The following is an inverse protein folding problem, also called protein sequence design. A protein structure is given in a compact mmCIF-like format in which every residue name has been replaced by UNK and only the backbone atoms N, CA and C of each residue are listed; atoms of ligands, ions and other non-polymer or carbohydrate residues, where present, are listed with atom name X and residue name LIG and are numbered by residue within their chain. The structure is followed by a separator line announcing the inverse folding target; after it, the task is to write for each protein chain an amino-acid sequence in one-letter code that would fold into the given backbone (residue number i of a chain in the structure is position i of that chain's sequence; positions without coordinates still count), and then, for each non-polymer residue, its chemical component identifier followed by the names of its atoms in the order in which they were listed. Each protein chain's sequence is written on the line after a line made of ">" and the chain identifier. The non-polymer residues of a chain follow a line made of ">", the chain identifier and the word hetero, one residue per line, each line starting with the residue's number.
data_IF_247952829624
#
_entry.id   IF_247952829624
#
_cell.length_a   1.000
_cell.length_b   1.000
_cell.length_c   1.000
_cell.angle_alpha   90.00
_cell.angle_beta   90.00
_cell.angle_gamma   90.00
#
_symmetry.space_group_name_H-M   'P 1'
#
loop_
_entity.id
_entity.type
_entity.pdbx_description
1 polymer ?
#
# COMPACT_ATOMS: atom_id res chain seq x y z
N UNK A 1 -13.89 55.24 6.91
CA UNK A 1 -13.96 53.59 7.13
C UNK A 1 -13.03 54.38 5.11
N UNK A 2 -11.57 54.26 5.08
CA UNK A 2 -10.96 53.91 3.93
C UNK A 2 -11.89 53.23 3.03
N UNK A 3 -11.60 53.75 1.67
CA UNK A 3 -12.68 53.33 0.69
C UNK A 3 -11.73 51.81 0.37
N UNK A 4 -10.32 51.43 0.50
CA UNK A 4 -9.48 50.77 0.88
C UNK A 4 -10.29 49.31 1.52
N UNK A 5 -10.84 49.74 2.70
CA UNK A 5 -11.33 48.95 3.93
C UNK A 5 -12.61 47.63 3.39
N UNK A 6 -13.55 49.12 2.76
CA UNK A 6 -14.88 48.84 2.46
C UNK A 6 -14.53 47.65 1.51
N UNK A 7 -13.83 47.33 0.31
CA UNK A 7 -13.73 46.88 -1.04
C UNK A 7 -13.15 45.67 -0.53
N UNK A 8 -11.35 45.51 0.38
CA UNK A 8 -10.84 44.25 0.77
C UNK A 8 -12.21 43.38 1.86
N UNK A 9 -12.74 44.17 2.12
CA UNK A 9 -14.05 43.15 3.63
C UNK A 9 -14.83 42.55 2.67
N UNK A 10 -15.38 43.35 1.21
CA UNK A 10 -16.55 42.92 0.23
C UNK A 10 -15.75 41.61 -0.24
N UNK A 11 -14.60 41.34 -1.16
CA UNK A 11 -14.04 40.76 -1.45
C UNK A 11 -13.79 39.47 -0.96
N UNK A 12 -13.40 39.55 0.51
CA UNK A 12 -12.80 38.64 1.33
C UNK A 12 -14.33 37.90 1.17
N UNK A 13 -15.43 38.77 1.47
CA UNK A 13 -16.65 37.99 1.71
C UNK A 13 -17.01 37.36 0.35
N UNK A 14 -17.17 37.33 -0.78
CA UNK A 14 -17.31 36.55 -1.72
C UNK A 14 -16.73 35.62 -2.03
N UNK A 15 -15.37 35.78 -1.72
CA UNK A 15 -14.36 34.45 -2.03
C UNK A 15 -14.86 33.53 -0.47
N UNK A 16 -14.83 34.04 0.45
CA UNK A 16 -15.33 33.20 1.98
C UNK A 16 -16.89 32.93 1.18
N UNK A 17 -18.01 33.00 0.44
CA UNK A 17 -18.81 32.20 0.50
C UNK A 17 -18.70 31.20 -1.11
N UNK A 18 -18.00 31.21 -1.93
CA UNK A 18 -17.44 30.63 -2.67
C UNK A 18 -16.77 29.36 -1.84
N UNK A 19 -15.78 29.54 -1.18
CA UNK A 19 -15.28 28.77 -0.13
C UNK A 19 -16.33 27.86 0.52
N UNK A 20 -17.12 28.61 1.08
CA UNK A 20 -18.26 27.32 1.82
C UNK A 20 -19.08 26.81 1.25
N UNK A 21 -19.98 27.65 0.08
CA UNK A 21 -20.94 26.59 -0.41
C UNK A 21 -20.45 26.22 -1.74
N UNK A 22 -19.11 26.09 -2.46
CA UNK A 22 -18.63 25.18 -3.41
C UNK A 22 -18.21 23.82 -2.59
N UNK A 23 -17.80 23.96 -1.46
CA UNK A 23 -17.36 22.76 -0.57
C UNK A 23 -18.46 22.00 -0.17
N UNK A 24 -19.52 22.43 -0.42
CA UNK A 24 -20.36 21.09 -0.12
C UNK A 24 -20.58 19.77 -1.38
N UNK A 25 -20.83 18.88 -0.72
CA UNK A 25 -20.71 17.92 -1.59
C UNK A 25 -21.41 17.44 -2.84
N UNK A 26 -22.39 18.05 -2.58
CA UNK A 26 -23.53 18.17 -4.15
C UNK A 26 -23.07 18.80 -5.24
N UNK A 27 -22.64 19.71 -4.65
CA UNK A 27 -22.02 21.37 -5.39
C UNK A 27 -20.51 21.29 -6.11
N UNK A 28 -19.61 19.98 -5.23
CA UNK A 28 -18.47 19.60 -5.79
C UNK A 28 -18.54 18.48 -6.69
N UNK A 29 -19.70 17.52 -6.91
CA UNK A 29 -20.07 16.83 -7.81
C UNK A 29 -20.53 17.23 -8.93
N UNK A 30 -20.66 18.11 -9.05
CA UNK A 30 -21.57 19.06 -9.89
C UNK A 30 -21.04 19.67 -10.80
N UNK A 31 -19.94 20.41 -10.08
CA UNK A 31 -19.05 21.21 -10.95
C UNK A 31 -17.58 20.11 -11.32
N UNK A 32 -17.62 18.66 -11.09
CA UNK A 32 -16.53 17.64 -11.25
C UNK A 32 -15.48 18.48 -10.33
N UNK A 33 -14.57 17.39 -9.86
CA UNK A 33 -14.07 17.55 -8.93
C UNK A 33 -12.58 18.45 -9.20
N UNK A 34 -11.94 18.04 -10.43
CA UNK A 34 -10.80 18.82 -10.42
C UNK A 34 -11.67 20.74 -10.87
N UNK A 35 -12.41 21.01 -11.29
CA UNK A 35 -12.55 22.16 -11.85
C UNK A 35 -12.59 22.81 -10.07
N UNK A 36 -13.60 22.42 -9.07
CA UNK A 36 -13.69 22.49 -8.05
C UNK A 36 -12.50 22.79 -7.05
N UNK A 37 -11.77 21.84 -7.61
CA UNK A 37 -10.04 21.70 -6.58
C UNK A 37 -9.47 23.35 -7.44
N UNK A 38 -9.29 23.26 -8.73
CA UNK A 38 -8.73 24.49 -8.93
C UNK A 38 -9.37 25.83 -8.50
N UNK A 39 -10.90 26.57 -8.53
CA UNK A 39 -11.10 27.31 -7.85
C UNK A 39 -10.76 27.21 -6.75
N UNK A 40 -11.20 26.40 -5.92
CA UNK A 40 -11.29 26.57 -4.42
C UNK A 40 -9.69 27.48 -4.06
N UNK A 41 -8.61 26.59 -4.46
CA UNK A 41 -7.21 26.62 -4.24
C UNK A 41 -7.14 28.40 -4.48
N UNK A 42 -7.62 28.55 -6.06
CA UNK A 42 -7.49 29.81 -6.25
C UNK A 42 -8.09 31.03 -5.16
N UNK A 43 -9.85 30.58 -4.84
CA UNK A 43 -10.48 31.45 -3.81
C UNK A 43 -9.86 31.61 -2.79
N UNK A 44 -9.32 30.51 -2.08
CA UNK A 44 -8.36 30.30 -0.59
C UNK A 44 -7.21 31.42 -0.90
N UNK A 45 -6.41 31.74 -1.94
CA UNK A 45 -5.31 32.69 -2.42
C UNK A 45 -5.93 33.61 -2.00
N UNK A 46 -6.77 33.91 -2.64
CA UNK A 46 -7.46 35.84 -2.96
C UNK A 46 -8.19 35.73 -1.59
N UNK A 47 -8.37 34.99 -1.27
CA UNK A 47 -9.42 35.27 0.52
C UNK A 47 -8.33 35.60 1.44
N UNK A 48 -7.56 34.91 1.48
CA UNK A 48 -6.24 34.97 2.26
C UNK A 48 -5.45 36.14 2.53
N UNK A 49 -5.08 36.58 1.46
CA UNK A 49 -5.03 38.07 1.16
C UNK A 49 -5.46 39.07 1.45
N UNK A 50 -6.60 39.26 0.63
CA UNK A 50 -7.43 40.00 1.01
C UNK A 50 -7.89 40.34 2.32
N UNK A 51 -7.97 39.47 3.36
CA UNK A 51 -8.50 39.19 4.33
C UNK A 51 -7.56 39.69 5.68
N UNK A 52 -5.90 39.26 5.39
CA UNK A 52 -4.65 39.89 5.63
C UNK A 52 -4.86 41.25 6.16
N UNK A 53 -5.12 41.98 4.70
CA UNK A 53 -5.42 43.49 4.23
C UNK A 53 -5.97 44.10 5.12
N UNK A 54 -7.81 43.17 5.07
CA UNK A 54 -8.85 43.80 5.53
C UNK A 54 -8.61 43.73 7.08
N UNK A 55 -8.25 42.94 8.07
CA UNK A 55 -8.15 43.03 9.03
C UNK A 55 -6.67 44.13 10.02
N UNK A 56 -5.96 44.67 8.91
CA UNK A 56 -4.73 45.37 9.11
C UNK A 56 -4.48 45.54 11.06
N UNK A 57 -4.19 44.75 11.33
CA UNK A 57 -3.67 44.02 12.67
C UNK A 57 -4.83 44.16 13.77
N UNK A 58 -6.01 44.29 13.31
CA UNK A 58 -6.48 44.90 14.28
C UNK A 58 -7.03 43.64 15.02
N UNK A 59 -6.92 43.43 16.36
CA UNK A 59 -6.44 42.58 17.52
C UNK A 59 -5.89 41.34 17.50
N UNK A 60 -4.98 42.25 16.91
CA UNK A 60 -3.47 41.40 16.85
C UNK A 60 -3.27 40.29 15.68
N UNK A 61 -4.78 40.37 14.91
CA UNK A 61 -5.06 39.24 13.64
C UNK A 61 -3.53 38.68 12.88
N UNK A 62 -2.52 39.72 12.68
CA UNK A 62 -1.32 39.39 11.74
C UNK A 62 -0.82 38.63 12.86
N UNK A 63 -0.90 37.83 13.88
CA UNK A 63 0.10 37.65 14.71
C UNK A 63 -0.67 35.78 14.56
N UNK A 64 -1.95 35.75 14.20
CA UNK A 64 -2.70 34.58 13.87
C UNK A 64 -1.75 34.04 12.63
N UNK A 65 -2.26 34.68 11.41
CA UNK A 65 -1.46 34.90 10.14
C UNK A 65 -0.07 34.40 10.49
N UNK A 66 0.92 34.72 10.90
CA UNK A 66 2.06 34.81 11.10
C UNK A 66 2.14 33.55 11.43
N UNK A 67 1.35 33.20 12.40
CA UNK A 67 1.81 31.73 13.20
C UNK A 67 1.06 30.40 12.51
N UNK A 68 -0.15 30.71 11.58
CA UNK A 68 -0.27 29.45 10.95
C UNK A 68 0.58 29.97 9.72
N UNK A 69 0.89 30.90 8.94
CA UNK A 69 2.51 30.41 8.33
C UNK A 69 3.54 29.95 8.30
N UNK A 70 3.87 30.63 9.71
CA UNK A 70 5.27 29.90 10.77
C UNK A 70 5.09 28.03 10.82
N UNK A 71 3.74 27.72 10.97
CA UNK A 71 3.85 25.67 10.71
C UNK A 71 3.82 25.40 9.60
N UNK A 72 2.80 26.21 8.60
CA UNK A 72 1.85 25.39 7.38
C UNK A 72 2.83 25.94 6.09
N UNK A 73 3.88 27.07 6.07
CA UNK A 73 4.57 27.12 4.98
C UNK A 73 5.39 26.23 5.28
N UNK A 74 6.74 25.72 6.27
CA UNK A 74 7.66 24.51 6.09
C UNK A 74 6.35 23.23 5.89
N UNK A 75 5.55 23.05 6.77
CA UNK A 75 5.05 21.78 6.06
C UNK A 75 4.67 21.20 4.46
N UNK A 76 4.56 22.40 3.81
CA UNK A 76 4.20 22.32 2.57
C UNK A 76 5.61 22.41 1.43
N UNK A 77 7.06 23.18 1.94
CA UNK A 77 8.03 23.41 1.48
C UNK A 77 8.58 22.12 1.56
N UNK A 78 8.83 21.76 3.04
CA UNK A 78 9.44 20.71 3.27
C UNK A 78 9.84 19.59 2.92
N UNK A 79 8.59 18.55 2.03
CA UNK A 79 8.64 17.83 1.27
C UNK A 79 9.18 17.94 -0.58
N UNK A 80 9.14 19.17 -1.12
CA UNK A 80 9.44 19.57 -1.90
C UNK A 80 11.40 19.48 -1.87
N UNK A 81 11.58 20.34 -0.94
CA UNK A 81 13.05 20.23 -0.55
C UNK A 81 13.57 19.05 -0.48
N UNK A 82 13.12 18.32 0.48
CA UNK A 82 13.60 16.89 0.89
C UNK A 82 13.58 16.08 -0.63
N UNK A 83 12.62 16.43 -1.62
CA UNK A 83 12.26 15.53 -2.85
C UNK A 83 13.88 16.23 -3.69
N UNK A 84 13.82 17.54 -3.93
CA UNK A 84 14.80 17.81 -4.45
C UNK A 84 16.07 17.38 -4.02
N UNK A 85 16.71 17.15 -2.94
CA UNK A 85 18.06 17.16 -2.16
C UNK A 85 17.95 15.45 -2.33
N UNK A 86 17.62 14.90 -1.64
CA UNK A 86 17.13 13.68 -1.18
C UNK A 86 17.22 12.48 -2.56
N UNK A 87 16.15 12.71 -3.72
CA UNK A 87 15.53 12.35 -4.38
C UNK A 87 16.54 12.68 -6.09
N UNK A 88 16.53 13.77 -6.45
CA UNK A 88 16.74 15.07 -7.37
C UNK A 88 15.70 14.83 -8.31
N UNK A 89 15.90 15.95 -9.00
CA UNK A 89 14.75 16.19 -10.18
C UNK A 89 14.59 15.54 -11.46
N UNK A 90 15.78 14.74 -11.60
CA UNK A 90 15.84 14.00 -13.05
C UNK A 90 15.73 12.55 -12.71
N UNK A 91 15.39 11.93 -11.86
CA UNK A 91 15.00 10.46 -11.54
C UNK A 91 13.46 10.33 -12.73
N UNK A 92 14.05 8.98 -13.95
CA UNK A 92 13.40 8.10 -14.70
C UNK A 92 12.53 7.36 -13.99
N UNK A 93 11.42 7.30 -14.16
CA UNK A 93 10.95 5.57 -14.39
C UNK A 93 10.72 4.97 -15.30
N UNK A 94 10.89 3.26 -15.48
CA UNK A 94 10.29 2.96 -16.50
C UNK A 94 8.66 2.08 -16.19
N UNK A 95 8.22 2.38 -16.98
CA UNK A 95 6.67 2.21 -17.01
C UNK A 95 7.18 1.17 -18.02
N UNK A 96 5.68 0.40 -17.80
CA UNK A 96 5.51 -1.36 -18.33
C UNK A 96 3.77 -1.59 -18.03
N UNK A 97 2.83 -1.82 -18.90
CA UNK A 97 1.55 -2.42 -18.67
C UNK A 97 1.79 -4.07 -18.41
N UNK A 98 1.36 -4.43 -17.75
CA UNK A 98 1.16 -6.18 -16.90
C UNK A 98 -0.10 -6.50 -17.93
N UNK A 99 -0.37 -7.88 -18.26
CA UNK A 99 -1.09 -8.60 -18.86
C UNK A 99 -2.58 -8.69 -18.18
N UNK A 100 -2.75 -7.95 -17.02
CA UNK A 100 -4.05 -8.12 -15.99
C UNK A 100 -4.70 -6.21 -16.05
N UNK A 101 -3.40 -5.44 -17.38
CA UNK A 101 -4.75 -3.91 -16.40
C UNK A 101 -3.61 -3.62 -15.74
N UNK A 102 -2.63 -3.71 -14.98
CA UNK A 102 -1.90 -2.61 -14.18
C UNK A 102 -0.76 -1.99 -14.60
N UNK A 103 -0.44 -1.02 -14.59
CA UNK A 103 1.03 -0.47 -15.01
C UNK A 103 2.00 -1.07 -13.86
N UNK A 104 2.80 -1.60 -14.00
CA UNK A 104 4.32 -1.53 -13.45
C UNK A 104 5.18 -0.26 -13.40
N UNK A 105 5.45 0.25 -12.63
CA UNK A 105 6.54 1.38 -12.21
C UNK A 105 7.54 1.08 -11.70
N UNK A 106 8.65 1.13 -12.37
CA UNK A 106 10.42 0.42 -11.48
C UNK A 106 11.19 1.99 -11.27
N UNK A 107 11.64 2.27 -10.57
CA UNK A 107 12.39 3.77 -10.51
C UNK A 107 13.88 3.32 -9.63
N UNK A 108 15.01 3.49 -10.47
CA UNK A 108 16.11 2.93 -9.53
C UNK A 108 16.09 4.37 -8.49
N UNK A 109 16.63 3.55 -7.06
CA UNK A 109 16.62 3.67 -5.71
C UNK A 109 17.86 4.13 -5.01
N UNK A 110 18.22 4.89 -4.69
CA UNK A 110 19.50 5.05 -3.64
C UNK A 110 19.61 5.08 -2.41
N UNK A 111 18.36 5.03 -1.81
CA UNK A 111 17.84 4.81 0.05
C UNK A 111 17.60 3.56 -0.08
N UNK A 112 16.93 3.25 1.60
CA UNK A 112 17.11 2.02 2.13
C UNK A 112 15.33 2.70 2.62
N UNK A 113 14.13 1.50 2.50
CA UNK A 113 12.85 1.60 2.93
C UNK A 113 12.28 0.53 3.88
N UNK A 114 11.49 0.84 4.44
CA UNK A 114 10.95 -0.43 5.21
C UNK A 114 9.85 -0.95 4.51
N UNK A 115 9.27 -1.76 4.63
CA UNK A 115 8.12 -2.51 4.66
C UNK A 115 6.85 -1.72 4.92
N UNK A 116 5.64 -1.82 3.82
CA UNK A 116 4.42 -0.70 3.99
C UNK A 116 4.56 0.61 3.80
N UNK A 117 6.07 0.99 3.74
CA UNK A 117 5.85 2.35 3.03
C UNK A 117 5.35 2.68 2.14
N UNK A 118 4.83 4.03 1.65
CA UNK A 118 4.58 4.57 0.43
C UNK A 118 5.47 5.91 0.10
N UNK A 119 5.50 6.13 -1.31
CA UNK A 119 6.33 7.07 -1.77
C UNK A 119 4.83 7.98 -2.50
N UNK A 120 4.59 9.60 -2.50
CA UNK A 120 4.02 9.86 -3.22
C UNK A 120 4.74 10.25 -4.66
N UNK A 121 4.17 9.88 -5.63
CA UNK A 121 4.83 10.16 -6.71
C UNK A 121 4.10 11.44 -7.52
N UNK A 122 5.43 12.38 -7.98
CA UNK A 122 4.68 13.14 -9.20
C UNK A 122 5.09 13.11 -10.42
N UNK A 123 4.45 12.60 -12.00
CA UNK A 123 4.73 12.57 -13.12
C UNK A 123 5.07 14.05 -13.84
N UNK A 124 6.39 14.28 -13.89
CA UNK A 124 6.08 15.83 -14.67
C UNK A 124 6.29 15.60 -16.20
N UNK A 125 6.46 14.56 -16.65
CA UNK A 125 6.09 14.41 -18.30
C UNK A 125 4.48 14.50 -18.57
N UNK A 126 3.71 14.83 -17.85
CA UNK A 126 2.25 14.98 -18.36
C UNK A 126 1.89 16.24 -18.48
N UNK A 127 2.32 17.18 -18.31
CA UNK A 127 2.48 18.98 -17.98
C UNK A 127 2.09 19.08 -16.58
N UNK A 128 2.01 20.09 -16.39
CA UNK A 128 1.79 21.15 -15.44
C UNK A 128 0.76 20.91 -14.39
N UNK A 129 0.09 20.57 -14.32
CA UNK A 129 -1.56 20.26 -13.47
C UNK A 129 -0.92 18.38 -12.68
N UNK A 130 -0.12 17.63 -13.81
CA UNK A 130 0.12 16.63 -13.14
C UNK A 130 1.35 16.78 -11.99
N UNK A 131 2.37 17.33 -13.16
CA UNK A 131 3.80 17.45 -12.70
C UNK A 131 2.98 18.21 -10.59
N UNK A 132 2.35 19.13 -10.49
CA UNK A 132 2.08 19.65 -9.43
C UNK A 132 1.02 18.70 -8.64
N UNK A 133 0.79 17.36 -8.74
CA UNK A 133 -0.12 16.37 -8.33
C UNK A 133 0.85 15.06 -7.91
N UNK A 134 0.40 15.60 -6.61
CA UNK A 134 1.31 14.28 -5.69
C UNK A 134 0.09 12.73 -5.57
N UNK A 135 0.84 11.99 -6.25
CA UNK A 135 -0.11 10.54 -6.08
C UNK A 135 0.24 9.93 -4.82
N UNK A 136 -0.29 9.28 -4.13
CA UNK A 136 0.53 7.88 -3.13
C UNK A 136 0.20 6.89 -3.84
N UNK A 137 1.14 6.12 -3.70
CA UNK A 137 1.53 4.62 -4.16
C UNK A 137 2.71 3.71 -2.96
N UNK A 138 1.76 2.59 -2.50
CA UNK A 138 2.48 1.91 -1.58
C UNK A 138 3.98 1.28 -2.12
N UNK A 139 5.10 1.33 -1.84
CA UNK A 139 6.49 0.15 -2.57
C UNK A 139 6.24 -0.72 -2.20
N UNK A 140 5.80 -1.59 -3.50
CA UNK A 140 5.77 -3.43 -3.53
C UNK A 140 7.31 -4.34 -3.89
N UNK A 141 8.40 -3.32 -3.58
CA UNK A 141 9.51 -4.24 -3.51
C UNK A 141 10.10 -4.17 -2.28
N UNK A 142 11.27 -5.12 -1.58
CA UNK A 142 11.84 -5.09 -0.61
C UNK A 142 13.41 -4.06 -1.34
N UNK A 143 14.45 -3.87 -0.25
CA UNK A 143 15.57 -3.10 -0.84
C UNK A 143 16.07 -4.29 -1.22
N UNK A 144 17.54 -3.98 -1.81
CA UNK A 144 18.47 -5.21 -2.27
C UNK A 144 19.43 -5.87 -1.12
N UNK A 145 19.29 -6.68 -1.23
CA UNK A 145 20.39 -7.43 0.32
C UNK A 145 21.63 -7.51 0.03
N UNK A 146 22.17 -7.75 -1.50
CA UNK A 146 23.39 -7.70 -1.79
C UNK A 146 24.28 -6.01 -2.08
N UNK A 147 25.14 -6.31 -1.24
CA UNK A 147 26.06 -4.81 -1.46
C UNK A 147 26.53 -4.08 -3.07
N UNK A 148 26.36 -4.83 -4.08
CA UNK A 148 26.71 -4.51 -5.56
C UNK A 148 25.39 -4.22 -6.24
N UNK A 149 23.97 -4.36 -5.49
CA UNK A 149 22.59 -4.60 -6.10
C UNK A 149 21.97 -3.50 -6.24
N UNK A 150 21.89 -2.82 -7.30
CA UNK A 150 20.44 -1.26 -7.21
C UNK A 150 19.27 -1.69 -6.69
N UNK A 151 18.99 -1.04 -5.74
CA UNK A 151 17.32 -1.00 -5.64
C UNK A 151 16.70 -0.31 -6.26
N UNK A 152 15.50 -1.64 -6.88
CA UNK A 152 14.46 -0.38 -7.03
C UNK A 152 12.87 -0.46 -6.34
N UNK A 153 12.66 0.74 -6.62
CA UNK A 153 11.03 1.34 -5.96
C UNK A 153 9.89 0.60 -7.32
N UNK A 154 8.95 -0.38 -6.74
CA UNK A 154 8.40 -1.13 -7.98
C UNK A 154 6.77 -0.68 -6.95
N UNK A 155 6.31 -0.06 -8.12
CA UNK A 155 4.51 0.18 -7.72
C UNK A 155 3.93 -0.75 -8.95
N UNK A 156 2.89 -1.31 -8.28
CA UNK A 156 1.72 -1.51 -9.04
C UNK A 156 0.59 -0.31 -8.90
N UNK A 157 0.37 0.13 -10.49
CA UNK A 157 -1.19 1.16 -10.20
C UNK A 157 -2.12 0.82 -11.23
N UNK A 158 -3.50 0.22 -10.53
CA UNK A 158 -4.31 -0.57 -10.99
C UNK A 158 -5.13 1.31 -12.02
N UNK A 159 -5.50 0.85 -13.16
CA UNK A 159 -6.30 1.69 -13.81
C UNK A 159 -7.43 2.20 -13.03
N UNK A 160 -7.61 3.31 -13.10
CA UNK A 160 -8.88 4.51 -12.73
C UNK A 160 -9.43 5.59 -13.56
N UNK A 161 -9.77 6.25 -13.13
CA UNK A 161 -10.36 7.36 -13.71
C UNK A 161 -9.03 8.55 -13.65
N UNK A 162 -9.44 9.46 -14.50
CA UNK A 162 -7.87 10.63 -14.02
C UNK A 162 -7.08 10.31 -14.66
N UNK A 163 -5.92 10.58 -14.05
CA UNK A 163 -4.21 10.47 -14.33
C UNK A 163 -3.74 8.82 -14.63
N UNK A 164 -4.32 7.54 -14.03
CA UNK A 164 -3.40 6.64 -13.78
C UNK A 164 -4.37 5.42 -15.13
N UNK A 165 -5.62 6.20 -15.61
CA UNK A 165 -6.03 6.06 -17.43
C UNK A 165 -5.09 6.46 -18.51
N UNK A 166 -4.61 7.39 -18.03
CA UNK A 166 -3.87 8.54 -19.10
C UNK A 166 -2.31 7.81 -19.06
N UNK A 167 -1.67 7.27 -17.64
CA UNK A 167 -0.68 6.57 -17.39
C UNK A 167 -0.88 5.60 -18.11
N UNK A 168 -1.78 5.06 -17.89
CA UNK A 168 -2.04 3.49 -18.60
C UNK A 168 -1.91 3.28 -20.08
N UNK A 169 -3.06 4.45 -20.25
CA UNK A 169 -2.78 4.68 -22.51
C UNK A 169 -1.23 4.80 -23.16
N UNK A 170 -0.89 5.47 -22.00
CA UNK A 170 0.78 6.28 -22.88
C UNK A 170 1.65 5.24 -22.37
N UNK A 171 1.50 4.04 -21.25
CA UNK A 171 2.35 3.24 -21.19
C UNK A 171 1.94 1.69 -22.44
N UNK A 172 0.96 1.95 -22.91
CA UNK A 172 0.09 0.77 -23.81
C UNK A 172 0.81 1.15 -25.09
N UNK A 173 0.84 2.60 -25.26
CA UNK A 173 1.48 2.97 -26.70
C UNK A 173 3.07 3.19 -26.70
N UNK A 174 3.54 2.96 -25.12
CA UNK A 174 5.12 3.11 -25.58
C UNK A 174 5.63 2.21 -24.28
N UNK A 175 5.70 0.86 -24.96
CA UNK A 175 6.07 -0.12 -24.22
C UNK A 175 7.86 -0.09 -23.93
N UNK A 176 7.60 0.11 -22.33
CA UNK A 176 9.25 0.23 -21.61
C UNK A 176 9.59 1.75 -21.38
N UNK A 177 8.43 2.73 -22.06
CA UNK A 177 9.07 4.19 -21.38
C UNK A 177 9.78 5.14 -20.39
N UNK A 178 10.64 5.44 -20.69
CA UNK A 178 10.79 5.94 -19.19
C UNK A 178 10.24 7.78 -19.27
N UNK A 179 9.74 7.53 -17.87
CA UNK A 179 9.04 8.94 -17.98
C UNK A 179 9.66 9.67 -15.96
N UNK A 180 9.62 10.99 -16.77
CA UNK A 180 10.04 11.65 -15.53
C UNK A 180 9.30 11.88 -14.56
N UNK A 181 9.71 11.50 -13.12
CA UNK A 181 8.87 11.57 -12.17
C UNK A 181 9.82 12.13 -10.84
N UNK A 182 9.40 12.89 -10.00
CA UNK A 182 9.56 13.01 -9.01
C UNK A 182 9.01 12.25 -7.87
N UNK A 183 9.82 11.44 -6.64
CA UNK A 183 9.54 10.82 -5.58
C UNK A 183 9.73 11.61 -4.24
N UNK A 184 8.36 11.30 -3.73
CA UNK A 184 8.70 12.11 -1.72
C UNK A 184 8.53 10.83 -1.04
N UNK A 185 9.38 10.42 -0.05
CA UNK A 185 9.19 9.65 0.87
C UNK A 185 10.54 9.15 1.37
N UNK A 186 10.55 7.79 1.51
CA UNK A 186 9.24 6.78 1.95
C UNK A 186 8.29 7.39 3.31
N UNK A 187 7.10 7.20 3.41
CA UNK A 187 6.55 7.27 4.45
C UNK A 187 5.48 6.52 4.85
N UNK A 188 5.22 6.03 6.47
CA UNK A 188 4.57 4.86 6.96
C UNK A 188 5.51 4.21 7.10
N UNK A 189 5.58 3.33 7.29
CA UNK A 189 6.09 1.84 7.51
C UNK A 189 5.57 0.86 8.79
N UNK A 190 6.08 -0.21 8.82
CA UNK A 190 5.81 -1.08 9.51
C UNK A 190 6.75 -1.17 10.60
N UNK A 191 7.10 -1.18 11.56
CA UNK A 191 7.52 -1.39 12.92
C UNK A 191 8.45 -3.21 12.32
N UNK A 192 9.67 -2.52 11.87
CA UNK A 192 10.31 -4.27 11.40
C UNK A 192 10.79 -4.97 13.06
N UNK A 193 11.16 -4.56 13.65
CA UNK A 193 11.61 -4.81 14.87
C UNK A 193 10.01 -5.77 15.23
N UNK A 194 8.75 -5.23 15.05
CA UNK A 194 7.64 -6.42 15.77
C UNK A 194 7.18 -7.06 14.66
N UNK A 195 7.66 -6.53 13.65
CA UNK A 195 7.48 -8.13 12.10
C UNK A 195 8.44 -9.17 12.65
N UNK A 196 9.95 -8.84 12.99
CA UNK A 196 10.59 -10.08 13.40
C UNK A 196 10.33 -10.33 15.03
N UNK A 197 9.49 -9.65 15.64
CA UNK A 197 9.51 -10.65 16.95
C UNK A 197 8.10 -11.21 17.31
N UNK A 198 7.58 -11.67 15.80
CA UNK A 198 6.18 -12.21 15.55
C UNK A 198 7.15 -13.84 14.68
N UNK A 199 6.68 -14.93 15.74
CA UNK A 199 6.64 -15.97 14.86
C UNK A 199 6.34 -16.40 13.71
N UNK A 200 4.97 -16.27 13.99
CA UNK A 200 3.50 -16.41 12.74
C UNK A 200 3.02 -15.00 12.24
N UNK A 201 3.06 -14.83 10.88
CA UNK A 201 2.52 -13.85 10.43
C UNK A 201 1.30 -14.12 9.29
N UNK A 202 0.21 -13.11 9.97
CA UNK A 202 -0.71 -13.33 8.77
C UNK A 202 -1.06 -12.03 8.26
N UNK A 203 -0.83 -12.19 7.28
CA UNK A 203 -0.86 -10.97 6.27
C UNK A 203 -2.36 -10.88 5.23
N UNK A 204 -3.40 -9.86 5.80
CA UNK A 204 -4.83 -9.74 5.02
C UNK A 204 -4.89 -8.24 4.60
N UNK A 205 -4.74 -8.62 3.09
CA UNK A 205 -5.47 -7.52 2.09
C UNK A 205 -6.72 -7.96 1.32
N UNK A 206 -7.22 -6.46 1.09
CA UNK A 206 -8.47 -6.16 0.73
C UNK A 206 -8.76 -5.33 -0.50
N UNK A 207 -9.09 -5.49 -1.77
CA UNK A 207 -8.79 -4.86 -2.99
C UNK A 207 -7.73 -4.05 -3.85
N UNK A 208 -7.38 -3.02 -3.58
CA UNK A 208 -6.08 -2.68 -3.83
C UNK A 208 -5.03 -2.42 -3.16
N UNK A 209 -4.80 -3.50 -1.93
CA UNK A 209 -4.25 -3.34 -0.99
C UNK A 209 -3.27 -4.83 -1.06
N UNK A 210 -3.92 -5.29 -2.40
CA UNK A 210 -3.10 -6.65 -2.66
C UNK A 210 -1.28 -6.53 -2.73
N UNK A 211 -0.87 -5.37 -3.07
CA UNK A 211 0.09 -4.92 -4.27
C UNK A 211 0.83 -4.36 -2.37
N UNK A 212 0.36 -4.17 -1.55
CA UNK A 212 1.12 -3.89 -0.02
C UNK A 212 1.64 -5.21 0.30
N UNK A 213 0.99 -6.55 0.08
CA UNK A 213 1.78 -7.72 0.67
C UNK A 213 2.57 -7.98 0.28
N UNK A 214 2.95 -7.76 -1.18
CA UNK A 214 4.16 -8.30 -1.98
C UNK A 214 5.89 -7.96 -0.83
N UNK A 215 5.89 -7.06 -0.44
CA UNK A 215 6.91 -7.00 0.50
C UNK A 215 7.37 -7.80 1.39
N UNK A 216 6.33 -7.85 2.49
CA UNK A 216 5.67 -9.35 3.37
C UNK A 216 6.59 -10.83 2.98
N UNK A 217 6.14 -10.95 1.57
CA UNK A 217 6.30 -12.01 0.88
C UNK A 217 8.29 -12.09 0.31
N UNK A 218 8.74 -10.95 -0.02
CA UNK A 218 9.86 -10.87 -0.19
C UNK A 218 10.80 -10.44 0.72
N UNK A 219 10.48 -9.98 1.98
CA UNK A 219 11.12 -10.22 3.06
C UNK A 219 11.04 -11.38 3.89
N UNK A 220 10.38 -12.58 3.89
CA UNK A 220 9.90 -13.55 4.49
C UNK A 220 11.33 -14.67 3.77
N UNK A 221 11.03 -14.64 2.70
CA UNK A 221 11.70 -15.45 1.45
C UNK A 221 13.07 -15.18 1.54
N UNK A 222 13.74 -13.37 1.88
CA UNK A 222 14.77 -12.90 2.66
C UNK A 222 15.19 -13.73 3.81
N UNK A 223 14.84 -13.14 4.88
CA UNK A 223 15.22 -13.77 6.23
C UNK A 223 15.17 -15.10 6.39
N UNK A 224 14.66 -16.17 5.63
CA UNK A 224 15.17 -17.33 5.34
C UNK A 224 16.07 -18.09 4.39
N UNK A 225 16.88 -17.03 3.22
CA UNK A 225 18.35 -17.39 2.88
C UNK A 225 19.58 -17.20 3.55
N UNK A 226 19.50 -15.68 4.25
CA UNK A 226 20.16 -15.90 5.11
C UNK A 226 20.41 -16.90 6.37
N UNK A 227 19.24 -17.81 6.68
CA UNK A 227 19.51 -18.38 7.92
C UNK A 227 20.37 -19.52 6.92
N UNK A 228 19.66 -20.33 5.93
CA UNK A 228 20.27 -21.47 4.86
C UNK A 228 21.74 -20.74 4.50
N UNK A 229 22.36 -19.89 4.37
CA UNK A 229 23.76 -19.70 4.64
C UNK A 229 24.55 -19.75 5.54
N UNK A 230 23.89 -19.10 6.14
CA UNK A 230 24.58 -19.45 8.14
C UNK A 230 23.99 -20.76 8.47
N UNK A 231 23.42 -21.66 8.08
CA UNK A 231 23.39 -22.80 8.82
C UNK A 231 24.50 -24.22 8.08
N UNK A 232 25.30 -23.42 7.00
CA UNK A 232 27.23 -23.65 6.69
C UNK A 232 27.77 -23.15 7.62
N UNK A 233 27.92 -22.76 8.69
CA UNK A 233 29.20 -21.69 9.43
C UNK A 233 28.27 -22.31 10.62
N UNK A 234 28.91 -23.15 11.56
CA UNK A 234 28.58 -23.48 12.35
C UNK A 234 29.26 -22.37 13.71
N UNK A 235 27.69 -22.28 14.66
CA UNK A 235 28.01 -21.68 15.66
C UNK A 235 27.44 -20.73 16.59
N UNK A 236 26.29 -20.08 15.89
CA UNK A 236 25.65 -19.39 17.32
C UNK A 236 24.19 -19.32 16.89
N UNK A 237 23.07 -20.37 17.69
CA UNK A 237 21.60 -20.48 17.03
C UNK A 237 20.28 -19.30 17.59
N UNK A 238 20.28 -18.04 17.14
CA UNK A 238 19.03 -17.73 16.92
C UNK A 238 18.52 -18.12 15.76
N UNK A 239 17.14 -18.89 15.85
CA UNK A 239 16.19 -19.39 15.28
C UNK A 239 15.41 -18.57 14.19
N UNK A 240 15.37 -19.34 13.20
CA UNK A 240 14.75 -18.04 11.92
C UNK A 240 13.36 -17.50 12.76
N UNK A 241 13.54 -15.69 12.54
CA UNK A 241 12.59 -14.88 13.16
C UNK A 241 10.95 -15.27 12.63
N UNK A 242 10.46 -16.28 11.37
CA UNK A 242 9.43 -16.52 10.74
C UNK A 242 9.23 -17.88 10.64
N UNK A 243 8.33 -18.48 11.54
CA UNK A 243 7.89 -20.26 11.36
C UNK A 243 6.96 -20.12 10.27
N UNK A 244 5.71 -19.32 10.11
CA UNK A 244 5.26 -19.44 9.33
C UNK A 244 4.55 -17.53 8.52
N UNK A 245 4.09 -17.96 7.03
CA UNK A 245 3.42 -16.29 6.33
C UNK A 245 2.40 -17.12 5.99
N UNK A 246 1.22 -16.36 6.53
CA UNK A 246 -0.12 -16.92 5.59
C UNK A 246 -0.29 -15.69 4.97
N UNK A 247 -0.78 -15.24 3.54
CA UNK A 247 -1.26 -14.41 2.95
C UNK A 247 -2.18 -14.07 2.60
N UNK A 248 -3.35 -13.72 2.78
CA UNK A 248 -4.93 -13.91 2.99
C UNK A 248 -5.62 -12.79 1.63
N UNK A 249 -5.78 -12.92 0.45
CA UNK A 249 -6.32 -11.69 -0.62
C UNK A 249 -7.72 -11.77 -0.34
N UNK A 250 -8.40 -11.10 -0.39
CA UNK A 250 -10.17 -11.14 -0.40
C UNK A 250 -10.24 -9.51 -1.99
N UNK A 251 -10.55 -10.18 -3.29
CA UNK A 251 -11.01 -9.19 -3.82
C UNK A 251 -12.08 -9.48 -4.65
N UNK A 252 -13.16 -8.65 -5.08
CA UNK A 252 -14.18 -8.87 -6.03
C UNK A 252 -13.75 -8.84 -7.41
N UNK A 253 -12.65 -8.00 -7.45
CA UNK A 253 -12.06 -8.01 -9.12
C UNK A 253 -11.20 -9.46 -9.51
N UNK A 254 -11.65 -10.00 -10.72
CA UNK A 254 -10.60 -10.80 -11.03
C UNK A 254 -9.31 -10.73 -11.61
N UNK A 255 -9.29 -9.45 -12.40
CA UNK A 255 -7.94 -8.81 -12.62
C UNK A 255 -7.25 -8.62 -11.80
N UNK A 256 -7.55 -8.63 -10.84
CA UNK A 256 -6.63 -7.88 -9.36
C UNK A 256 -6.49 -9.19 -8.93
N UNK A 257 -6.83 -10.37 -8.76
CA UNK A 257 -6.83 -11.77 -8.50
C UNK A 257 -5.91 -12.84 -9.28
N UNK A 258 -6.18 -12.76 -10.74
CA UNK A 258 -5.08 -12.83 -11.57
C UNK A 258 -4.23 -12.52 -11.80
N UNK A 259 -4.06 -11.20 -11.86
CA UNK A 259 -2.48 -10.40 -11.59
C UNK A 259 -1.43 -10.41 -10.03
N UNK A 260 -2.25 -10.63 -9.61
CA UNK A 260 -1.81 -11.03 -7.85
C UNK A 260 -1.43 -12.86 -8.14
N UNK A 261 -1.72 -13.33 -8.56
CA UNK A 261 -1.59 -14.95 -8.55
C UNK A 261 0.19 -14.98 -9.62
N UNK A 262 0.26 -14.07 -10.54
CA UNK A 262 0.80 -14.49 -11.50
C UNK A 262 2.26 -13.16 -10.94
N UNK A 263 2.57 -12.29 -10.46
CA UNK A 263 2.97 -11.59 -9.73
C UNK A 263 3.85 -12.47 -8.56
N UNK A 264 2.91 -12.91 -7.59
CA UNK A 264 3.01 -13.40 -6.63
C UNK A 264 4.25 -14.72 -6.92
N UNK A 265 3.78 -15.34 -7.86
CA UNK A 265 4.01 -17.19 -8.74
C UNK A 265 5.91 -16.40 -9.51
N UNK A 266 5.46 -15.45 -10.40
CA UNK A 266 6.98 -14.85 -10.62
C UNK A 266 7.82 -14.22 -9.42
N UNK A 267 7.83 -13.73 -8.64
CA UNK A 267 8.18 -13.90 -7.16
C UNK A 267 9.24 -14.75 -6.85
N UNK A 268 8.50 -15.94 -6.48
CA UNK A 268 8.66 -16.94 -6.26
C UNK A 268 9.14 -18.19 -7.42
N UNK A 269 9.38 -18.20 -7.99
CA UNK A 269 9.89 -18.46 -9.20
C UNK A 269 11.86 -18.51 -8.94
N UNK A 270 12.11 -17.67 -8.48
CA UNK A 270 13.39 -16.35 -8.69
C UNK A 270 13.82 -17.15 -7.63
N UNK A 271 13.37 -18.17 -6.50
CA UNK A 271 14.14 -18.85 -5.63
C UNK A 271 14.13 -20.12 -5.28
N UNK A 272 14.85 -20.86 -4.30
CA UNK A 272 14.75 -22.19 -4.67
C UNK A 272 13.50 -22.95 -3.02
N UNK A 273 12.85 -23.63 -3.35
CA UNK A 273 11.97 -24.09 -2.87
C UNK A 273 12.25 -24.27 -1.15
N UNK A 274 13.06 -24.71 -1.05
CA UNK A 274 13.55 -24.89 0.87
C UNK A 274 13.35 -23.75 1.40
N UNK A 275 13.42 -22.24 0.73
CA UNK A 275 12.89 -21.11 1.48
C UNK A 275 11.85 -20.68 1.38
N UNK A 276 10.47 -21.17 0.60
CA UNK A 276 9.33 -21.09 0.15
C UNK A 276 8.75 -22.02 1.40
N UNK A 277 9.16 -22.68 2.32
CA UNK A 277 8.30 -23.86 3.34
C UNK A 277 7.94 -23.19 4.42
N UNK A 278 6.50 -22.67 4.51
CA UNK A 278 5.68 -22.73 5.46
C UNK A 278 5.05 -21.31 5.00
N UNK A 279 5.26 -20.37 3.70
CA UNK A 279 4.53 -19.50 3.32
C UNK A 279 2.92 -20.28 2.60
N UNK A 280 1.85 -19.54 2.91
CA UNK A 280 0.84 -20.14 2.00
C UNK A 280 0.25 -18.73 1.72
N UNK A 281 -0.56 -18.87 0.38
CA UNK A 281 -1.31 -17.75 -0.20
C UNK A 281 -2.58 -18.28 -0.71
N UNK A 282 -3.79 -17.74 -0.01
CA UNK A 282 -5.00 -17.26 0.11
C UNK A 282 -5.66 -16.36 -1.03
N UNK A 283 -6.38 -17.29 -2.11
CA UNK A 283 -7.17 -15.98 -2.81
C UNK A 283 -8.19 -16.01 -2.46
N UNK A 284 -9.21 -15.03 -1.84
CA UNK A 284 -10.67 -15.09 -2.11
C UNK A 284 -11.33 -14.52 -2.81
N UNK A 285 -12.01 -14.88 -3.80
CA UNK A 285 -12.90 -14.41 -5.05
C UNK A 285 -14.42 -14.03 -3.94
N UNK A 286 -14.60 -12.45 -3.52
CA UNK A 286 -15.65 -12.31 -3.66
C UNK A 286 -16.77 -11.93 -4.46
N UNK A 287 -16.54 -12.10 -5.66
CA UNK A 287 -17.63 -11.65 -6.67
C UNK A 287 -18.61 -12.84 -7.39
N UNK A 288 -20.04 -13.27 -6.62
CA UNK A 288 -20.56 -14.31 -7.14
C UNK A 288 -21.19 -14.60 -5.73
N UNK A 289 -22.51 -14.61 -5.82
CA UNK A 289 -23.69 -14.75 -5.34
C UNK A 289 -23.60 -16.62 -4.62
N UNK A 290 -23.49 -17.16 -3.81
CA UNK A 290 -23.80 -18.30 -3.43
C UNK A 290 -23.23 -19.08 -4.51
N UNK A 291 -22.55 -20.36 -4.34
CA UNK A 291 -22.30 -21.62 -5.04
C UNK A 291 -21.15 -21.89 -4.14
N UNK A 292 -21.57 -23.65 -3.42
CA UNK A 292 -20.92 -24.60 -2.79
C UNK A 292 -19.24 -24.57 -2.61
N UNK A 293 -19.08 -24.56 -1.54
CA UNK A 293 -17.87 -25.42 -0.69
C UNK A 293 -17.59 -26.31 -1.82
N UNK A 294 -16.76 -25.47 -2.75
CA UNK A 294 -15.27 -27.05 -3.52
C UNK A 294 -14.80 -27.65 -2.34
N UNK A 295 -15.10 -28.31 -1.39
CA UNK A 295 -14.14 -29.62 -1.20
C UNK A 295 -12.48 -29.74 -1.66
N UNK A 296 -11.61 -30.11 -0.94
CA UNK A 296 -10.27 -29.92 -1.82
C UNK A 296 -10.26 -31.19 -2.80
N UNK A 297 -10.60 -30.95 -3.85
CA UNK A 297 -10.58 -32.44 -4.91
C UNK A 297 -8.95 -32.77 -5.00
N UNK A 298 -9.10 -34.08 -3.98
CA UNK A 298 -8.64 -35.14 -3.86
C UNK A 298 -8.26 -35.93 -5.40
N UNK A 299 -7.86 -35.51 -6.32
CA UNK A 299 -7.30 -36.25 -7.57
C UNK A 299 -6.89 -37.26 -7.60
N UNK A 300 -7.14 -38.48 -6.83
CA UNK A 300 -7.20 -40.03 -6.80
C UNK A 300 -6.39 -40.18 -8.67
N UNK A 301 -5.30 -40.16 -8.76
CA UNK A 301 -4.70 -40.88 -10.14
C UNK A 301 -4.55 -41.95 -10.60
N UNK A 302 -5.34 -42.79 -11.73
CA UNK A 302 -5.42 -43.48 -11.85
C UNK A 302 -4.24 -43.55 -13.48
N UNK A 303 -3.83 -44.75 -13.48
CA UNK A 303 -2.52 -44.02 -14.23
C UNK A 303 -2.85 -44.38 -15.46
N UNK A 304 -2.68 -43.22 -16.62
CA UNK A 304 -2.35 -44.07 -18.41
C UNK A 304 -2.01 -42.65 -18.96
N UNK A 305 -0.47 -43.11 -19.01
CA UNK A 305 0.57 -42.72 -20.33
C UNK A 305 0.90 -41.09 -20.57
N UNK A 306 2.48 -40.95 -20.93
CA UNK A 306 2.97 -40.06 -21.09
C UNK A 306 2.97 -38.94 -21.87
N UNK A 307 3.27 -37.62 -21.83
CA UNK A 307 3.77 -37.06 -22.59
C UNK A 307 4.39 -35.47 -22.13
N UNK A 308 5.75 -35.23 -22.93
CA UNK A 308 6.74 -33.82 -22.17
C UNK A 308 5.15 -33.05 -22.05
N UNK A 309 6.37 -31.88 -21.57
CA UNK A 309 6.87 -31.47 -20.78
C UNK A 309 7.26 -30.22 -19.82
N UNK A 310 7.47 -29.43 -18.54
CA UNK A 310 8.01 -28.36 -18.18
C UNK A 310 7.25 -27.41 -17.39
N UNK A 311 5.39 -27.46 -17.28
CA UNK A 311 5.00 -26.71 -16.80
C UNK A 311 4.28 -27.56 -15.29
N UNK A 312 4.44 -28.87 -15.34
CA UNK A 312 3.63 -29.77 -13.96
C UNK A 312 4.79 -29.52 -12.84
N UNK A 313 6.15 -28.94 -12.97
CA UNK A 313 6.37 -29.07 -11.76
C UNK A 313 6.51 -28.65 -10.83
N UNK A 314 5.87 -26.54 -11.08
CA UNK A 314 5.87 -25.68 -10.34
C UNK A 314 4.17 -25.39 -9.34
N UNK A 315 3.29 -26.49 -9.85
CA UNK A 315 1.82 -26.55 -9.22
C UNK A 315 2.17 -27.33 -7.85
N UNK A 316 3.29 -27.95 -7.26
CA UNK A 316 3.18 -29.38 -6.27
C UNK A 316 4.08 -28.46 -5.04
N UNK A 317 3.66 -26.99 -4.86
CA UNK A 317 4.79 -26.91 -3.76
C UNK A 317 4.30 -25.43 -3.17
N UNK A 318 3.28 -24.62 -3.37
CA UNK A 318 2.42 -23.76 -2.84
C UNK A 318 0.89 -24.10 -3.11
N UNK A 319 0.00 -23.78 -2.22
CA UNK A 319 -1.45 -24.19 -2.15
C UNK A 319 -1.97 -22.92 -2.35
N UNK A 320 -1.80 -21.86 -3.75
CA UNK A 320 -3.12 -21.34 -3.77
C UNK A 320 -4.44 -22.12 -4.04
N UNK A 321 -4.83 -21.51 -2.54
CA UNK A 321 -5.59 -21.97 -2.55
C UNK A 321 -7.16 -20.53 -3.25
N UNK A 322 -7.52 -21.09 -4.47
CA UNK A 322 -8.53 -19.84 -4.60
C UNK A 322 -10.39 -20.34 -4.33
N UNK A 323 -10.33 -19.66 -3.10
CA UNK A 323 -11.84 -19.66 -2.43
C UNK A 323 -12.46 -19.07 -2.99
N UNK A 324 -14.17 -19.56 -3.12
CA UNK A 324 -15.00 -18.52 -3.15
C UNK A 324 -15.68 -18.47 -2.25
N UNK A 325 -15.98 -16.66 -2.08
CA UNK A 325 -16.44 -16.08 -0.81
C UNK A 325 -15.44 -15.65 -0.20
N UNK A 326 -16.38 -14.58 1.08
CA UNK A 326 -15.73 -13.76 1.62
C UNK A 326 -15.20 -14.55 3.02
N UNK A 327 -13.71 -14.46 3.31
CA UNK A 327 -13.10 -15.12 4.05
C UNK A 327 -13.70 -14.80 5.80
N UNK A 328 -13.71 -16.05 6.43
CA UNK A 328 -14.22 -16.00 7.91
C UNK A 328 -12.79 -15.35 8.31
N UNK A 329 -12.79 -14.06 8.42
CA UNK A 329 -11.67 -14.09 9.52
C UNK A 329 -10.85 -13.73 11.17
N UNK A 330 -12.46 -13.55 11.58
CA UNK A 330 -12.51 -13.86 12.77
C UNK A 330 -12.21 -15.42 13.16
N UNK A 331 -12.60 -16.41 12.16
CA UNK A 331 -11.95 -18.28 12.51
C UNK A 331 -11.49 -18.41 12.14
N UNK A 332 -10.58 -17.60 11.38
CA UNK A 332 -8.96 -18.45 10.99
C UNK A 332 -7.88 -17.81 12.03
N UNK A 333 -8.02 -16.68 12.15
CA UNK A 333 -7.34 -16.09 13.53
C UNK A 333 -7.53 -16.66 14.83
N UNK A 334 -8.75 -17.40 15.02
CA UNK A 334 -8.68 -17.95 16.13
C UNK A 334 -8.37 -19.26 15.68
N UNK A 335 -8.59 -19.98 14.35
CA UNK A 335 -7.78 -21.21 14.27
C UNK A 335 -6.20 -21.23 14.40
N UNK A 336 -5.62 -20.15 14.29
CA UNK A 336 -4.36 -19.99 14.06
C UNK A 336 -3.67 -19.75 15.39
N UNK A 337 -4.48 -18.59 16.14
CA UNK A 337 -4.17 -18.60 17.51
C UNK A 337 -4.08 -20.08 18.42
N UNK A 338 -5.30 -20.98 18.03
CA UNK A 338 -5.27 -22.03 18.63
C UNK A 338 -4.37 -23.09 18.29
N UNK A 339 -3.69 -22.99 17.29
CA UNK A 339 -2.69 -23.87 16.89
C UNK A 339 -0.88 -23.03 17.51
N UNK A 340 -1.22 -22.62 18.40
CA UNK A 340 -0.08 -21.71 19.13
C UNK A 340 0.51 -22.41 20.29
N UNK A 341 1.83 -22.24 20.72
CA UNK A 341 2.53 -22.64 21.95
C UNK A 341 2.56 -21.14 22.86
N UNK A 342 2.70 -21.56 24.28
CA UNK A 342 2.79 -20.38 24.84
C UNK A 342 4.27 -20.01 24.17
N UNK A 343 5.31 -19.93 23.52
CA UNK A 343 6.45 -19.46 22.88
C UNK A 343 6.19 -18.88 21.98
N UNK A 344 4.95 -19.24 21.27
CA UNK A 344 4.75 -18.47 19.68
C UNK A 344 4.15 -17.04 20.19
N UNK A 345 4.10 -16.09 19.01
CA UNK A 345 3.70 -14.83 19.05
C UNK A 345 3.05 -14.79 17.54
N UNK A 346 1.94 -14.05 17.13
CA UNK A 346 1.16 -14.05 16.04
C UNK A 346 1.19 -12.62 16.11
N UNK A 347 2.18 -12.05 14.95
CA UNK A 347 1.98 -10.97 14.19
C UNK A 347 0.74 -10.92 13.22
N UNK A 348 -0.27 -9.85 13.07
CA UNK A 348 -1.56 -9.82 12.24
C UNK A 348 -1.48 -8.51 11.94
N UNK A 349 -1.45 -8.32 10.44
CA UNK A 349 -1.39 -7.06 9.61
C UNK A 349 -2.79 -7.15 8.59
N UNK A 350 -2.95 -5.83 8.54
CA UNK A 350 -4.17 -5.92 7.90
C UNK A 350 -4.53 -4.90 7.10
N UNK A 351 -4.65 -4.61 5.70
CA UNK A 351 -5.01 -3.18 4.94
C UNK A 351 -6.24 -3.55 3.85
N UNK A 352 -7.54 -2.51 3.84
CA UNK A 352 -8.39 -2.95 2.90
C UNK A 352 -9.49 -2.16 3.80
N UNK A 353 -10.70 -2.39 3.30
CA UNK A 353 -12.30 -1.73 3.35
C UNK A 353 -12.29 -1.52 5.08
N UNK A 354 -12.56 -0.78 5.61
CA UNK A 354 -13.47 -0.86 6.88
C UNK A 354 -14.25 -1.52 7.71
N UNK A 355 -14.82 -2.22 7.16
CA UNK A 355 -15.55 -3.14 7.77
C UNK A 355 -14.34 -4.27 7.89
N UNK A 356 -13.59 -5.22 7.01
CA UNK A 356 -12.74 -6.26 6.93
C UNK A 356 -11.88 -5.81 8.36
N UNK A 357 -11.15 -4.43 8.02
CA UNK A 357 -10.07 -4.04 8.94
C UNK A 357 -11.07 -4.35 10.31
N UNK A 358 -12.54 -3.73 10.94
CA UNK A 358 -12.96 -3.81 12.01
C UNK A 358 -13.60 -5.25 12.48
N UNK A 359 -13.57 -5.88 11.37
CA UNK A 359 -13.76 -7.48 11.48
C UNK A 359 -12.11 -8.26 12.49
N UNK A 360 -10.88 -7.43 11.73
CA UNK A 360 -9.91 -8.16 12.57
C UNK A 360 -9.69 -7.69 13.67
N UNK A 361 -9.85 -6.19 13.63
CA UNK A 361 -9.51 -5.65 15.16
C UNK A 361 -10.17 -6.12 16.38
N UNK A 362 -11.72 -6.30 15.62
CA UNK A 362 -12.65 -7.46 16.94
C UNK A 362 -11.85 -8.80 17.44
N UNK A 363 -11.88 -9.34 16.11
CA UNK A 363 -11.19 -10.69 16.55
C UNK A 363 -9.79 -10.61 16.95
N UNK A 364 -8.99 -10.19 16.74
CA UNK A 364 -7.51 -9.48 17.63
C UNK A 364 -7.86 -9.27 19.22
N UNK A 365 -8.75 -8.42 19.54
CA UNK A 365 -9.23 -7.81 20.85
C UNK A 365 -10.34 -9.02 21.32
N UNK A 366 -11.24 -9.94 21.04
CA UNK A 366 -12.04 -10.98 21.43
C UNK A 366 -10.30 -11.93 21.49
N UNK A 367 -9.10 -11.98 20.89
CA UNK A 367 -8.17 -13.18 21.16
C UNK A 367 -7.41 -12.51 22.40
N UNK A 368 -6.92 -11.72 22.52
CA UNK A 368 -6.32 -10.76 23.37
C UNK A 368 -7.42 -10.84 24.61
N UNK A 369 -8.71 -10.86 24.83
CA UNK A 369 -9.01 -10.70 26.14
C UNK A 369 -8.86 -12.17 26.57
N UNK A 370 -9.01 -13.15 25.77
CA UNK A 370 -8.89 -14.64 26.25
C UNK A 370 -7.27 -15.05 26.79
N UNK A 371 -6.30 -13.83 26.65
CA UNK A 371 -5.08 -14.22 27.30
C UNK A 371 -5.15 -14.09 28.94
N UNK A 372 -6.16 -13.09 29.42
CA UNK A 372 -6.39 -12.88 30.53
C UNK A 372 -6.45 -14.10 31.19
N UNK A 373 -7.64 -14.75 30.75
CA UNK A 373 -8.24 -16.31 31.66
C UNK A 373 -7.36 -17.59 31.63
N UNK A 374 -6.19 -17.46 30.52
CA UNK A 374 -5.51 -18.62 30.18
C UNK A 374 -3.84 -18.15 30.51
N UNK A 375 -3.53 -19.53 30.95
CA UNK A 375 -1.77 -19.34 31.55
C UNK A 375 -0.99 -19.48 30.39
N UNK A 376 -1.39 -20.60 29.44
CA UNK A 376 -0.67 -20.21 28.30
C UNK A 376 -0.72 -19.86 27.42
N UNK A 377 -1.32 -18.86 26.70
CA UNK A 377 -1.90 -17.99 25.81
C UNK A 377 -0.67 -17.32 24.92
N UNK A 378 -0.55 -17.34 23.83
CA UNK A 378 0.06 -16.48 22.90
C UNK A 378 -0.20 -14.89 22.85
N UNK A 379 0.65 -13.77 23.06
CA UNK A 379 0.50 -12.93 22.33
C UNK A 379 0.22 -12.41 20.78
N UNK A 380 -1.01 -11.38 20.76
CA UNK A 380 -1.51 -11.71 19.50
C UNK A 380 -1.02 -9.91 19.04
N UNK A 381 -0.17 -9.49 18.27
CA UNK A 381 0.19 -8.37 17.64
C UNK A 381 -1.25 -7.75 16.50
N UNK A 382 -1.63 -6.86 16.57
CA UNK A 382 -2.39 -5.88 15.46
C UNK A 382 -1.52 -5.02 14.97
N UNK A 383 -1.15 -4.66 13.20
CA UNK A 383 -1.25 -3.65 13.02
C UNK A 383 -2.42 -3.51 11.73
N UNK A 384 -2.88 -2.33 11.65
CA UNK A 384 -4.21 -1.76 10.91
C UNK A 384 -3.51 -0.83 9.62
N UNK A 385 -3.18 -0.78 8.15
CA UNK A 385 -2.91 0.27 7.33
C UNK A 385 -4.80 0.46 6.55
N UNK A 386 -4.71 1.78 6.77
CA UNK A 386 -6.05 2.35 6.07
C UNK A 386 -5.43 3.31 4.92
N UNK A 387 -5.55 2.72 3.56
CA UNK A 387 -5.45 3.33 2.48
C UNK A 387 -6.89 3.79 2.29
N UNK A 388 -7.32 5.07 1.85
CA UNK A 388 -8.77 5.56 1.95
C UNK A 388 -9.33 5.37 0.73
N UNK A 389 -8.33 4.87 0.12
CA UNK A 389 -8.52 4.65 -1.83
C UNK A 389 -8.80 3.22 -1.92
N UNK A 390 -8.62 2.30 -1.16
CA UNK A 390 -8.87 0.70 -1.16
C UNK A 390 -10.28 0.37 -1.28
#
# INVERSE_FOLDING_TARGET
>A
MNLLFYWTGIVALIFQAWLTFASHSAIRKLLGYEFFKATHFFAVVIFMLTFFWHCDYTLTSWHYFIGTAAVYVPCYVYPWLRTCFEYGVRTKAHVKVEDNGFVRVTIPANLTWEIGQHCFLRFTGFGLAQALSAHPFTICSSPATSADGQSFLVFYLKKHRGFTSKLYEYALQNPGAQVSVLVDGPYGGINTQRLVNNNRLVVIAGGSGASWTLPFIEQYIAARRVQGDEDCKEGQREGSPFSSLRVILASRDVESCSWYRQVVRETLLKYPDKTISGLQVQIHRTSGGIAESSLPSNSSFVPGTKESGSERATESLISFDEIHGRPNLPGILKELASGMTSTDSLGVYVCGPDTMQNDVRNAVASLNLDILGSVDSAGVYLHSEHFSWA
#
